data_IF_719983204375
#
_entry.id   IF_719983204375
#
_cell.length_a   1.000
_cell.length_b   1.000
_cell.length_c   1.000
_cell.angle_alpha   90.00
_cell.angle_beta   90.00
_cell.angle_gamma   90.00
#
_symmetry.space_group_name_H-M   'P 1'
#
loop_
_entity.id
_entity.type
_entity.pdbx_description
1 polymer ?
#
# COMPACT_ATOMS: atom_id res chain seq x y z
N UNK A 1 -8.80 18.71 11.61
CA UNK A 1 -8.81 17.87 10.58
C UNK A 1 -7.94 16.73 10.91
N UNK A 2 -8.50 15.16 10.90
CA UNK A 2 -7.74 13.79 11.23
C UNK A 2 -7.12 13.20 10.06
N UNK A 3 -6.38 12.97 9.63
CA UNK A 3 -5.40 12.65 8.63
C UNK A 3 -5.72 11.04 9.00
N UNK A 4 -6.07 9.85 9.10
CA UNK A 4 -6.23 8.77 8.46
C UNK A 4 -4.52 8.28 8.69
N UNK A 5 -4.24 7.70 9.93
CA UNK A 5 -2.82 6.72 9.52
C UNK A 5 -2.73 5.60 8.83
N UNK A 6 -3.95 4.63 9.16
CA UNK A 6 -4.37 3.64 8.69
C UNK A 6 -5.15 3.74 7.17
N UNK A 7 -5.35 3.00 5.99
CA UNK A 7 -5.99 3.10 5.26
C UNK A 7 -6.70 1.10 5.15
N UNK A 8 -8.17 0.62 4.53
CA UNK A 8 -8.59 -0.59 4.50
C UNK A 8 -8.89 -0.53 2.81
N UNK A 9 -7.97 -1.19 2.31
CA UNK A 9 -8.13 -1.34 0.69
C UNK A 9 -8.75 -2.79 0.14
N UNK A 10 -9.67 -3.62 -0.10
CA UNK A 10 -9.19 -4.87 -0.82
C UNK A 10 -9.28 -5.95 0.53
N UNK A 11 -9.86 -5.66 1.78
CA UNK A 11 -8.93 -6.84 3.05
C UNK A 11 -8.00 -6.12 3.67
N UNK A 12 -7.02 -5.42 2.65
CA UNK A 12 -5.67 -5.58 3.34
C UNK A 12 -5.60 -3.75 3.76
N UNK A 13 -4.77 -3.99 5.06
CA UNK A 13 -4.55 -3.00 6.24
C UNK A 13 -2.81 -1.73 5.06
N UNK A 14 -3.00 -0.79 4.73
CA UNK A 14 -1.97 -0.10 4.94
C UNK A 14 -1.79 0.77 5.42
N UNK A 15 -0.54 1.58 6.07
CA UNK A 15 0.38 2.47 7.05
C UNK A 15 0.27 3.67 5.85
N UNK A 16 -0.21 4.58 6.63
CA UNK A 16 0.40 6.56 5.68
C UNK A 16 1.75 6.34 6.17
N UNK A 17 2.56 7.03 4.90
CA UNK A 17 3.84 7.29 4.50
C UNK A 17 3.83 8.36 5.02
N UNK A 18 2.73 9.63 3.90
CA UNK A 18 3.22 11.14 4.27
C UNK A 18 2.41 11.30 3.54
N UNK A 19 1.77 13.05 3.43
CA UNK A 19 1.10 13.54 2.69
C UNK A 19 1.58 14.48 1.97
N UNK A 20 1.11 14.96 0.67
CA UNK A 20 1.44 16.08 0.03
C UNK A 20 0.35 16.71 -0.35
N UNK A 21 0.87 17.87 -0.81
CA UNK A 21 -0.22 19.26 -1.54
C UNK A 21 -0.29 18.67 -2.94
N UNK A 22 0.63 18.59 -3.81
CA UNK A 22 0.99 18.00 -5.25
C UNK A 22 0.48 16.25 -5.46
N UNK A 23 0.03 16.01 -6.28
CA UNK A 23 -0.35 15.02 -7.12
C UNK A 23 1.51 14.06 -7.15
N UNK A 24 1.97 15.24 -7.94
CA UNK A 24 3.23 15.09 -8.47
C UNK A 24 3.89 14.47 -7.54
N UNK A 25 4.31 15.02 -6.28
CA UNK A 25 5.68 14.70 -5.36
C UNK A 25 5.10 13.47 -4.93
N UNK A 26 3.32 12.82 -4.20
CA UNK A 26 2.59 12.08 -3.83
C UNK A 26 3.12 10.53 -4.63
N UNK A 27 3.31 10.93 -5.87
CA UNK A 27 3.48 10.14 -7.27
C UNK A 27 5.03 8.87 -6.64
N UNK A 28 5.57 10.58 -7.17
CA UNK A 28 7.49 10.33 -6.89
C UNK A 28 7.75 9.28 -5.49
N UNK A 29 6.85 10.05 -4.46
CA UNK A 29 7.48 8.99 -3.27
C UNK A 29 6.41 7.47 -3.19
N UNK A 30 5.82 7.49 -3.83
CA UNK A 30 4.67 6.50 -4.62
C UNK A 30 5.74 5.32 -4.92
N UNK A 31 6.35 5.62 -6.15
CA UNK A 31 7.00 5.11 -7.01
C UNK A 31 8.88 4.22 -6.06
N UNK A 32 9.05 5.16 -5.05
CA UNK A 32 10.14 4.81 -4.35
C UNK A 32 9.64 3.76 -3.12
N UNK A 33 8.75 3.74 -2.72
CA UNK A 33 8.25 2.77 -1.98
C UNK A 33 7.46 1.61 -2.49
N UNK A 34 7.44 1.48 -3.96
CA UNK A 34 6.95 0.28 -4.86
C UNK A 34 8.13 -0.33 -4.54
N UNK A 35 8.98 0.08 -4.92
CA UNK A 35 10.46 -1.56 -4.80
C UNK A 35 10.12 -2.19 -4.03
N UNK A 36 9.80 -2.00 -2.91
CA UNK A 36 9.72 -2.99 -1.63
C UNK A 36 8.43 -3.22 -1.01
N UNK A 37 7.26 -2.09 -1.52
CA UNK A 37 6.26 -2.48 -0.53
C UNK A 37 5.12 -2.24 -2.10
N UNK A 38 3.85 -2.81 -1.21
CA UNK A 38 2.41 -1.91 -2.09
C UNK A 38 1.98 -0.61 -1.39
N UNK A 39 2.01 -0.02 -2.64
CA UNK A 39 1.29 1.13 -2.52
C UNK A 39 0.13 1.77 -2.96
N UNK A 40 -0.74 2.39 -2.38
CA UNK A 40 -1.68 2.86 -2.21
C UNK A 40 -2.38 4.12 -2.30
N UNK A 41 -2.52 5.64 -3.71
CA UNK A 41 -2.45 6.77 -3.41
C UNK A 41 -4.04 6.93 -2.87
N UNK A 42 -4.62 8.07 -2.17
CA UNK A 42 -5.91 8.34 -1.32
C UNK A 42 -5.62 10.18 -2.03
N UNK A 43 -6.73 10.68 -2.26
CA UNK A 43 -7.14 12.32 -2.44
C UNK A 43 -7.60 12.18 -0.92
N UNK A 44 -7.00 13.09 0.23
CA UNK A 44 -7.80 13.66 1.17
C UNK A 44 -8.58 14.76 1.36
N UNK A 45 -9.76 14.90 2.09
CA UNK A 45 -10.76 16.00 2.13
C UNK A 45 -10.79 17.13 2.04
N UNK A 46 -8.77 17.50 2.27
CA UNK A 46 -8.35 18.64 2.27
C UNK A 46 -7.95 18.88 0.69
N UNK A 47 -7.64 18.25 -0.32
CA UNK A 47 -7.32 18.06 -1.43
C UNK A 47 -6.08 17.95 -1.09
N UNK A 48 -5.16 17.64 -0.43
CA UNK A 48 -4.11 16.85 -0.43
C UNK A 48 -4.12 15.43 -1.09
N UNK A 49 -2.78 14.65 -1.01
CA UNK A 49 -2.67 13.50 -1.21
C UNK A 49 -1.80 12.64 -0.38
N UNK A 50 -2.46 11.37 -0.08
CA UNK A 50 -1.81 10.71 1.07
C UNK A 50 -1.34 9.41 0.25
N UNK A 51 0.01 9.13 1.12
CA UNK A 51 0.54 7.95 0.65
C UNK A 51 0.41 6.93 1.34
N UNK A 52 0.10 5.90 1.18
CA UNK A 52 -0.15 4.60 2.26
C UNK A 52 0.77 3.24 1.75
N UNK A 53 1.23 2.39 2.14
CA UNK A 53 2.02 1.75 1.72
C UNK A 53 1.97 0.49 3.08
N UNK A 54 2.02 -1.08 2.40
CA UNK A 54 2.00 -2.55 3.26
C UNK A 54 3.72 -3.22 2.48
N UNK A 55 4.39 -3.75 3.24
CA UNK A 55 5.01 -4.69 3.13
C UNK A 55 4.40 -5.88 1.50
N UNK A 56 5.14 -5.91 0.97
CA UNK A 56 4.49 -7.07 0.08
C UNK A 56 4.53 -8.59 0.92
N UNK A 57 3.77 -9.10 0.64
CA UNK A 57 3.54 -10.49 0.34
C UNK A 57 4.90 -11.21 0.68
N UNK A 58 5.38 -12.33 1.27
CA UNK A 58 6.28 -12.94 0.95
C UNK A 58 6.28 -13.35 -0.01
N UNK A 59 6.93 -13.76 -0.94
CA UNK A 59 6.86 -14.26 -2.27
C UNK A 59 6.64 -16.12 -1.31
N UNK A 60 5.83 -16.82 -1.23
CA UNK A 60 5.52 -18.02 -1.27
C UNK A 60 5.76 -18.50 -2.46
N UNK A 61 6.72 -19.48 -2.49
CA UNK A 61 7.12 -20.30 -3.32
C UNK A 61 5.94 -21.71 -3.07
N UNK A 62 4.77 -21.54 -3.61
CA UNK A 62 3.74 -22.72 -2.85
C UNK A 62 3.84 -23.69 -3.82
N UNK A 63 5.07 -24.17 -3.74
CA UNK A 63 4.70 -25.56 -4.54
C UNK A 63 3.80 -26.51 -3.93
N UNK A 64 2.36 -26.23 -4.54
CA UNK A 64 1.40 -27.27 -4.41
C UNK A 64 1.40 -28.71 -4.40
N UNK A 65 2.18 -29.32 -3.08
CA UNK A 65 2.37 -30.48 -2.91
C UNK A 65 0.92 -31.49 -2.78
N UNK A 66 0.06 -31.57 -3.99
CA UNK A 66 -0.77 -32.71 -4.13
C UNK A 66 -0.39 -33.90 -3.29
N UNK A 67 -1.07 -34.19 -2.08
CA UNK A 67 -0.52 -35.03 -1.88
C UNK A 67 -1.74 -36.15 -2.24
N UNK A 68 -1.41 -37.24 -2.91
CA UNK A 68 -2.57 -38.52 -2.95
C UNK A 68 -2.94 -39.24 -2.46
N UNK A 69 -4.05 -39.01 -1.80
CA UNK A 69 -4.91 -39.82 -0.87
C UNK A 69 -5.39 -40.86 -1.35
N UNK A 70 -4.81 -42.23 -1.69
CA UNK A 70 -4.89 -43.46 -1.80
C UNK A 70 -5.80 -44.36 -1.14
#
# INVERSE_FOLDING_TARGET
MKIEKWKLVGGRVYRLAEVFHMIVVATTRARELKENNRVFLSKTNDDRWAVYYRPKDPETNSVSKYFNVV
#
